data_IF_984761273957
#
_entry.id   IF_984761273957
#
_cell.length_a   1.000
_cell.length_b   1.000
_cell.length_c   1.000
_cell.angle_alpha   90.00
_cell.angle_beta   90.00
_cell.angle_gamma   90.00
#
_symmetry.space_group_name_H-M   'P 1'
#
loop_
_entity.id
_entity.type
_entity.pdbx_description
1 polymer ?
#
# COMPACT_ATOMS: atom_id res chain seq x y z
N UNK A 1 -23.47 1.74 -3.67
CA UNK A 1 -23.76 2.69 -4.95
C UNK A 1 -24.27 1.85 -5.89
N UNK A 2 -25.36 2.53 -6.36
CA UNK A 2 -26.62 1.75 -7.88
C UNK A 2 -25.33 2.44 -8.58
N UNK A 3 -25.36 1.78 -9.72
CA UNK A 3 -24.84 2.02 -11.10
C UNK A 3 -25.82 1.83 -12.19
N UNK A 4 -25.78 2.54 -13.47
CA UNK A 4 -26.21 2.67 -14.32
C UNK A 4 -25.65 3.27 -15.59
N UNK A 5 -25.40 2.57 -16.96
CA UNK A 5 -24.80 3.13 -17.66
C UNK A 5 -23.03 2.72 -18.15
N UNK A 6 -22.17 2.68 -19.13
CA UNK A 6 -20.86 2.27 -19.35
C UNK A 6 -19.82 3.56 -19.51
N UNK A 7 -18.98 2.94 -19.59
CA UNK A 7 -17.98 3.86 -19.37
C UNK A 7 -17.27 4.67 -18.77
N UNK A 8 -17.54 4.62 -17.73
CA UNK A 8 -17.57 5.34 -16.12
C UNK A 8 -16.24 4.95 -16.12
N UNK A 9 -15.50 5.88 -14.92
CA UNK A 9 -14.34 6.22 -14.17
C UNK A 9 -14.36 5.58 -12.87
N UNK A 10 -13.90 4.74 -12.19
CA UNK A 10 -14.03 4.78 -10.92
C UNK A 10 -12.42 4.06 -10.01
N UNK A 11 -12.07 5.42 -9.07
CA UNK A 11 -10.57 5.12 -8.78
C UNK A 11 -10.37 6.22 -7.99
N UNK A 12 -9.53 5.38 -6.49
CA UNK A 12 -9.73 6.31 -5.19
C UNK A 12 -11.13 6.88 -4.24
N UNK A 13 -12.07 5.71 -4.69
CA UNK A 13 -12.98 5.34 -3.69
C UNK A 13 -12.90 5.31 -2.46
N UNK A 14 -13.70 5.03 -1.75
CA UNK A 14 -13.68 4.11 -0.74
C UNK A 14 -15.23 3.47 -0.29
N UNK A 15 -15.74 2.04 -0.93
CA UNK A 15 -16.83 1.79 -0.52
C UNK A 15 -16.65 0.50 0.42
N UNK A 16 -17.31 0.76 1.58
CA UNK A 16 -16.94 0.57 3.11
C UNK A 16 -18.69 0.18 3.96
N UNK A 17 -19.58 -0.71 2.73
CA UNK A 17 -20.95 -1.19 3.18
C UNK A 17 -21.10 -2.22 2.63
N UNK A 18 -22.11 -3.53 3.11
CA UNK A 18 -21.84 -4.52 3.42
C UNK A 18 -22.51 -4.72 2.09
N UNK A 19 -22.77 -4.00 1.00
CA UNK A 19 -23.18 -4.12 -0.40
C UNK A 19 -22.69 -2.82 -1.27
N UNK A 20 -21.27 -2.80 -1.29
CA UNK A 20 -20.82 -1.65 -1.74
C UNK A 20 -20.72 -1.45 -3.38
N UNK A 21 -21.27 -2.24 -4.43
CA UNK A 21 -21.72 -1.84 -6.04
C UNK A 21 -23.22 -2.70 -6.12
N UNK A 22 -24.16 -2.27 -6.71
CA UNK A 22 -24.68 -3.05 -7.87
C UNK A 22 -24.88 -1.96 -8.97
N UNK A 23 -23.90 -3.09 -9.87
CA UNK A 23 -24.53 -2.68 -11.41
C UNK A 23 -25.46 -3.33 -12.04
N UNK A 24 -26.50 -2.48 -12.48
CA UNK A 24 -27.76 -2.35 -13.21
C UNK A 24 -27.59 -3.12 -14.05
N UNK A 25 -26.93 -2.52 -15.09
CA UNK A 25 -26.64 -2.86 -16.50
C UNK A 25 -25.80 -4.16 -16.91
N UNK A 26 -26.54 -5.24 -17.44
CA UNK A 26 -25.61 -6.08 -17.51
C UNK A 26 -24.60 -6.40 -18.53
N UNK A 27 -24.44 -5.39 -19.78
CA UNK A 27 -23.71 -5.02 -20.71
C UNK A 27 -22.69 -4.11 -20.40
N UNK A 28 -22.65 -3.07 -19.08
CA UNK A 28 -22.26 -1.79 -18.95
C UNK A 28 -20.68 -2.70 -18.74
N UNK A 29 -19.41 -1.79 -19.48
CA UNK A 29 -18.34 -1.84 -19.51
C UNK A 29 -18.14 -0.36 -18.45
N UNK A 30 -17.36 -0.48 -17.68
CA UNK A 30 -16.47 0.35 -16.36
C UNK A 30 -15.31 0.31 -16.42
N UNK A 31 -14.09 1.15 -15.74
CA UNK A 31 -13.40 1.20 -15.65
C UNK A 31 -13.05 1.42 -14.17
N UNK A 32 -12.21 0.62 -13.07
CA UNK A 32 -12.45 0.02 -11.86
C UNK A 32 -11.17 0.93 -11.12
N UNK A 33 -10.05 1.11 -11.92
CA UNK A 33 -8.33 1.93 -11.14
C UNK A 33 -8.06 2.83 -12.66
N UNK A 34 -7.31 3.40 -11.82
CA UNK A 34 -6.59 4.84 -12.99
C UNK A 34 -5.62 4.11 -13.16
N UNK A 35 -5.25 4.41 -14.99
CA UNK A 35 -3.92 4.94 -15.34
C UNK A 35 -3.04 6.02 -15.12
N UNK A 36 -2.06 6.17 -14.41
CA UNK A 36 -1.60 7.15 -14.27
C UNK A 36 -0.32 7.73 -15.73
N UNK A 37 -0.46 8.46 -16.44
CA UNK A 37 0.83 8.69 -17.21
C UNK A 37 1.44 10.09 -16.89
N UNK A 38 2.78 9.44 -16.27
CA UNK A 38 3.93 10.44 -16.49
C UNK A 38 4.60 10.60 -17.57
N UNK A 39 5.71 11.32 -17.12
CA UNK A 39 7.19 12.07 -18.40
C UNK A 39 7.89 10.56 -18.53
N UNK A 40 7.75 9.66 -17.37
CA UNK A 40 8.29 8.19 -17.25
C UNK A 40 8.07 7.19 -18.10
N UNK A 41 7.02 7.16 -18.04
CA UNK A 41 5.90 6.19 -18.86
C UNK A 41 4.62 6.21 -18.42
N UNK A 42 3.39 5.38 -18.87
CA UNK A 42 2.02 5.00 -18.06
C UNK A 42 2.26 4.04 -16.64
N UNK A 43 2.24 4.28 -15.51
CA UNK A 43 1.62 3.50 -14.42
C UNK A 43 0.72 3.44 -14.10
N UNK A 44 0.21 2.05 -13.63
CA UNK A 44 -1.36 1.87 -13.40
C UNK A 44 -1.76 2.61 -11.75
N UNK A 45 -2.09 3.82 -11.58
CA UNK A 45 -2.68 4.48 -10.43
C UNK A 45 -3.96 3.94 -9.75
N UNK A 46 -3.93 3.57 -8.98
CA UNK A 46 -4.63 2.12 -7.46
C UNK A 46 -5.84 2.54 -7.93
N UNK A 47 -6.90 1.24 -7.62
CA UNK A 47 -8.15 1.15 -8.07
C UNK A 47 -8.66 1.78 -6.63
N UNK A 48 -10.01 1.13 -6.31
CA UNK A 48 -11.06 1.71 -5.09
C UNK A 48 -10.52 0.67 -3.93
N UNK A 49 -11.08 1.49 -2.75
CA UNK A 49 -11.47 0.40 -1.42
C UNK A 49 -12.57 -0.34 -1.63
N UNK A 50 -12.76 -1.80 -1.36
CA UNK A 50 -13.74 -2.60 -1.14
C UNK A 50 -13.89 -3.22 -0.05
N UNK A 51 -14.19 -2.42 1.27
CA UNK A 51 -14.07 -2.91 2.76
C UNK A 51 -15.35 -3.40 3.04
N UNK A 52 -15.51 -3.71 4.23
CA UNK A 52 -16.70 -3.47 4.90
C UNK A 52 -16.78 -3.44 6.30
N UNK A 53 -18.08 -2.83 6.65
CA UNK A 53 -17.94 -2.40 8.36
C UNK A 53 -17.56 -3.31 9.63
N UNK A 54 -17.69 -4.53 9.20
CA UNK A 54 -16.99 -5.52 10.02
C UNK A 54 -15.46 -5.94 10.00
N UNK A 55 -15.14 -5.27 9.05
CA UNK A 55 -13.50 -5.56 8.83
C UNK A 55 -13.13 -6.84 8.04
N UNK A 56 -14.18 -7.52 6.84
CA UNK A 56 -14.26 -8.52 6.40
C UNK A 56 -14.38 -8.53 4.84
N UNK A 57 -14.26 -7.62 4.70
CA UNK A 57 -13.93 -6.69 3.21
C UNK A 57 -12.84 -7.43 2.37
N UNK A 58 -12.98 -7.53 1.08
CA UNK A 58 -12.17 -7.42 0.29
C UNK A 58 -10.63 -6.41 0.78
N UNK A 59 -11.23 -5.16 0.92
CA UNK A 59 -9.78 -4.41 1.09
C UNK A 59 -9.56 -4.70 2.08
N UNK A 60 -9.82 -5.24 3.30
CA UNK A 60 -9.99 -5.00 4.45
C UNK A 60 -8.63 -6.30 4.63
N UNK A 61 -8.89 -7.83 4.06
CA UNK A 61 -8.17 -8.64 4.23
C UNK A 61 -7.41 -9.04 3.04
N UNK A 62 -7.17 -8.44 2.02
CA UNK A 62 -6.34 -9.11 0.67
C UNK A 62 -4.89 -9.02 1.05
N UNK A 63 -4.07 -9.47 0.36
CA UNK A 63 -2.48 -9.41 0.54
C UNK A 63 -2.19 -8.33 -0.27
N UNK A 64 -1.30 -7.22 0.36
CA UNK A 64 -0.73 -6.25 -0.13
C UNK A 64 0.63 -6.14 -0.60
N UNK A 65 0.67 -5.91 -2.34
CA UNK A 65 2.29 -5.72 -2.71
C UNK A 65 2.84 -4.23 -2.16
N UNK A 66 4.35 -4.22 -2.51
CA UNK A 66 4.44 -3.09 -2.01
C UNK A 66 4.05 -1.70 -2.18
N UNK A 67 3.14 -1.42 -3.17
CA UNK A 67 2.56 -0.37 -3.68
C UNK A 67 1.76 0.18 -3.34
N UNK A 68 1.07 -0.46 -1.82
CA UNK A 68 -0.16 0.05 -1.20
C UNK A 68 -1.47 -1.10 -2.11
N UNK A 69 -1.37 -1.80 -3.06
CA UNK A 69 -2.38 -2.37 -3.87
C UNK A 69 -3.07 -3.96 -3.59
N UNK A 70 -3.91 -4.39 -3.38
CA UNK A 70 -4.07 -5.96 -3.47
C UNK A 70 -3.56 -6.26 -4.51
N UNK A 71 -2.49 -7.64 -4.40
CA UNK A 71 -2.19 -8.37 -5.14
C UNK A 71 -2.80 -8.97 -6.38
N UNK A 72 -3.66 -9.24 -5.97
CA UNK A 72 -5.02 -9.34 -6.67
C UNK A 72 -6.36 -8.85 -6.95
N UNK A 73 -6.94 -9.15 -7.84
CA UNK A 73 -7.71 -8.01 -8.40
C UNK A 73 -9.25 -8.66 -7.66
N UNK A 74 -9.89 -7.39 -7.89
CA UNK A 74 -11.73 -7.14 -7.12
C UNK A 74 -12.36 -7.54 -8.44
N UNK A 75 -13.48 -8.65 -8.49
CA UNK A 75 -14.12 -8.76 -9.49
C UNK A 75 -15.44 -8.54 -8.82
N UNK A 76 -15.94 -7.23 -9.30
CA UNK A 76 -17.28 -6.94 -8.98
C UNK A 76 -18.41 -7.96 -9.40
N UNK A 77 -17.84 -8.26 -11.14
CA UNK A 77 -18.77 -8.58 -12.20
C UNK A 77 -17.70 -9.19 -13.56
N UNK A 78 -18.06 -10.02 -14.24
CA UNK A 78 -17.68 -9.84 -15.47
C UNK A 78 -17.84 -8.59 -16.10
N UNK A 79 -16.30 -7.93 -16.97
CA UNK A 79 -16.36 -6.72 -17.49
C UNK A 79 -16.41 -5.61 -16.47
N UNK A 80 -16.62 -5.78 -15.22
CA UNK A 80 -16.33 -4.49 -14.01
C UNK A 80 -15.33 -5.39 -13.09
N UNK A 81 -14.05 -4.96 -13.30
CA UNK A 81 -13.38 -5.83 -12.97
C UNK A 81 -11.80 -4.47 -11.94
N UNK A 82 -12.31 -4.46 -10.77
CA UNK A 82 -10.67 -3.41 -10.06
C UNK A 82 -9.21 -4.51 -10.15
N UNK A 83 -8.76 -3.90 -11.16
CA UNK A 83 -7.20 -4.09 -11.33
C UNK A 83 -5.90 -4.44 -10.17
N UNK A 84 -6.35 -3.35 -9.58
CA UNK A 84 -5.30 -2.66 -8.52
C UNK A 84 -6.07 -2.29 -6.48
N UNK A 85 -6.89 -2.71 -6.39
CA UNK A 85 -7.99 -2.42 -4.54
C UNK A 85 -6.56 -1.97 -4.21
N UNK A 86 -7.23 -0.69 -3.40
CA UNK A 86 -6.22 -0.46 -1.94
C UNK A 86 -6.68 -1.40 -0.52
N UNK A 87 -5.57 -1.76 -0.48
CA UNK A 87 -5.43 -2.66 0.61
C UNK A 87 -5.27 -2.38 2.19
N UNK A 88 -5.96 -2.41 3.03
CA UNK A 88 -5.87 -1.73 4.66
C UNK A 88 -4.54 -2.58 5.17
N UNK A 89 -4.19 -3.12 5.06
CA UNK A 89 -2.45 -3.92 5.32
C UNK A 89 -1.80 -2.90 4.86
N UNK A 90 -1.72 -1.75 4.11
CA UNK A 90 -0.87 -0.60 3.95
C UNK A 90 -0.99 0.50 4.82
N UNK A 91 -2.45 0.66 5.61
CA UNK A 91 -2.53 1.44 6.77
C UNK A 91 -1.67 0.70 7.94
N UNK A 92 -1.83 -0.36 7.74
CA UNK A 92 -0.77 -1.53 9.24
C UNK A 92 0.48 -1.56 8.56
N UNK A 93 1.04 -1.16 7.53
CA UNK A 93 2.57 -1.25 6.85
C UNK A 93 2.89 0.52 7.36
N UNK A 94 2.02 1.28 6.78
CA UNK A 94 2.07 2.63 6.65
C UNK A 94 2.32 3.02 7.86
N UNK A 95 1.89 2.43 9.33
CA UNK A 95 1.85 3.00 11.06
C UNK A 95 2.36 2.14 11.65
N UNK A 96 3.04 1.32 10.42
CA UNK A 96 4.78 0.39 11.23
C UNK A 96 6.01 0.72 9.85
N UNK A 97 6.00 2.47 9.71
CA UNK A 97 7.13 3.44 9.96
C UNK A 97 8.04 3.26 8.25
N UNK A 98 8.29 4.30 7.82
CA UNK A 98 8.51 4.82 6.51
C UNK A 98 10.21 4.49 5.97
N UNK A 99 9.86 3.12 6.20
CA UNK A 99 11.57 2.21 6.91
C UNK A 99 12.39 1.72 5.24
N UNK A 100 11.10 1.44 4.58
CA UNK A 100 11.58 1.11 2.75
C UNK A 100 11.88 2.27 2.27
N UNK A 101 12.76 3.21 2.48
CA UNK A 101 12.75 4.37 1.93
C UNK A 101 13.23 4.21 0.48
N UNK A 102 13.78 3.48 0.27
CA UNK A 102 14.16 3.10 -1.57
C UNK A 102 12.77 2.28 -2.36
N UNK A 103 11.91 2.27 -1.68
CA UNK A 103 10.68 1.18 -2.81
C UNK A 103 11.05 0.11 -2.78
N UNK A 104 12.02 -0.94 -2.68
CA UNK A 104 13.02 -1.99 -3.55
C UNK A 104 11.80 -3.25 -2.60
N UNK A 105 10.93 -2.78 -1.82
CA UNK A 105 10.24 -4.30 -1.24
C UNK A 105 11.02 -5.07 0.15
N UNK A 106 12.22 -4.48 0.44
CA UNK A 106 13.55 -4.83 1.16
C UNK A 106 13.71 -3.67 2.45
N UNK A 107 13.35 -3.73 3.49
CA UNK A 107 13.55 -3.20 5.06
C UNK A 107 15.33 -3.32 5.12
N UNK A 108 15.94 -2.66 4.43
CA UNK A 108 17.87 -2.68 4.79
C UNK A 108 18.53 -1.88 4.27
N UNK A 109 20.13 -1.74 4.09
CA UNK A 109 20.88 -0.91 5.06
C UNK A 109 20.99 0.22 3.45
N UNK A 110 20.44 -0.30 2.34
CA UNK A 110 20.24 0.80 1.22
C UNK A 110 19.03 1.99 1.25
N UNK A 111 18.14 1.70 2.38
CA UNK A 111 17.40 2.59 2.98
C UNK A 111 18.28 3.84 4.13
N UNK A 112 18.64 3.27 5.19
CA UNK A 112 19.61 4.08 5.51
C UNK A 112 20.51 4.97 4.50
N UNK A 113 20.87 4.71 3.65
CA UNK A 113 21.64 5.06 2.21
C UNK A 113 20.67 6.21 1.87
N UNK A 114 19.66 5.96 1.52
CA UNK A 114 18.29 6.91 0.69
C UNK A 114 18.31 7.74 2.14
N UNK A 115 18.18 7.63 3.27
CA UNK A 115 18.08 8.84 4.61
C UNK A 115 19.35 9.45 4.67
N UNK A 116 20.23 8.91 4.54
CA UNK A 116 21.44 9.96 4.71
C UNK A 116 21.42 10.93 3.43
N UNK A 117 20.77 10.67 2.30
CA UNK A 117 20.90 11.19 0.95
C UNK A 117 20.18 12.55 1.27
N UNK A 118 18.85 12.44 2.21
CA UNK A 118 18.10 13.15 2.48
C UNK A 118 18.48 14.06 3.31
N UNK A 119 19.09 13.32 4.65
CA UNK A 119 19.58 14.66 5.60
C UNK A 119 20.66 15.64 4.87
N UNK A 120 21.82 14.87 3.71
CA UNK A 120 22.54 15.98 3.83
C UNK A 120 21.89 16.96 2.51
N UNK A 121 20.86 16.21 2.17
CA UNK A 121 20.01 17.47 1.12
C UNK A 121 19.23 18.32 1.44
N UNK A 122 19.32 17.84 3.41
CA UNK A 122 18.31 19.53 3.92
C UNK A 122 16.91 19.22 4.10
N UNK A 123 15.87 17.66 3.96
CA UNK A 123 14.59 17.68 3.74
C UNK A 123 14.54 17.48 5.29
N UNK A 124 13.31 17.87 5.72
CA UNK A 124 12.80 17.92 6.93
C UNK A 124 11.65 17.49 7.14
N UNK A 125 11.06 16.45 6.40
CA UNK A 125 10.62 15.76 6.47
C UNK A 125 10.19 15.20 7.98
N UNK A 126 8.92 15.36 8.69
CA UNK A 126 8.51 14.72 9.80
C UNK A 126 8.53 13.20 10.11
N UNK A 127 8.27 12.62 8.58
CA UNK A 127 8.17 11.36 8.00
C UNK A 127 9.40 10.53 8.42
N UNK A 128 10.46 11.44 8.94
CA UNK A 128 11.84 10.69 8.62
C UNK A 128 12.45 10.12 10.37
N UNK A 129 11.76 11.40 11.00
CA UNK A 129 11.91 10.93 12.32
C UNK A 129 12.15 9.84 13.23
N UNK A 130 12.80 9.30 13.05
CA UNK A 130 12.48 7.62 13.22
C UNK A 130 12.85 7.30 14.70
N UNK A 131 13.72 8.15 15.08
CA UNK A 131 14.01 8.36 16.64
C UNK A 131 12.69 9.01 17.16
N UNK A 132 11.59 9.29 17.18
CA UNK A 132 10.93 10.59 17.94
C UNK A 132 11.26 11.29 18.83
N UNK A 133 12.12 12.43 18.62
CA UNK A 133 12.80 13.29 19.24
C UNK A 133 12.48 14.33 19.19
N UNK A 134 11.82 14.63 17.71
CA UNK A 134 11.15 15.64 17.35
C UNK A 134 12.52 16.60 16.13
N UNK A 135 13.42 15.72 15.81
CA UNK A 135 14.60 16.32 15.02
C UNK A 135 14.94 15.67 14.55
N UNK A 136 15.12 15.64 13.21
CA UNK A 136 15.95 15.20 11.91
C UNK A 136 17.20 15.43 11.74
N UNK A 137 17.73 14.23 12.64
CA UNK A 137 19.48 14.35 12.73
C UNK A 137 19.89 12.91 13.13
N UNK A 138 21.07 12.95 13.17
CA UNK A 138 21.73 11.04 13.37
C UNK A 138 20.90 10.28 14.29
N UNK A 139 20.77 10.83 15.44
CA UNK A 139 19.95 10.28 15.91
C UNK A 139 18.56 8.95 15.10
N UNK A 140 18.30 9.98 13.93
CA UNK A 140 16.96 8.95 13.41
C UNK A 140 17.73 7.98 12.53
N UNK A 141 19.40 7.83 11.86
CA UNK A 141 19.91 7.08 11.15
C UNK A 141 20.17 6.03 11.92
N UNK A 142 20.65 5.91 13.37
CA UNK A 142 20.57 4.79 14.76
C UNK A 142 19.41 4.19 14.62
N UNK A 143 18.34 4.82 14.62
CA UNK A 143 17.19 4.43 15.12
C UNK A 143 16.33 3.56 13.77
N UNK A 144 16.12 4.20 12.69
CA UNK A 144 16.56 3.53 11.61
C UNK A 144 17.13 1.71 11.08
N UNK A 145 18.76 1.85 11.63
CA UNK A 145 19.51 0.87 11.54
C UNK A 145 18.72 -0.18 12.75
N UNK A 146 18.81 0.17 13.43
CA UNK A 146 18.02 -0.51 14.76
C UNK A 146 17.03 -1.40 14.72
N UNK A 147 16.05 -0.59 13.41
CA UNK A 147 14.72 -1.13 13.36
C UNK A 147 14.72 -2.51 12.46
N UNK A 148 15.37 -1.92 11.18
CA UNK A 148 15.94 -3.10 10.01
C UNK A 148 16.60 -4.37 11.05
N UNK A 149 17.64 -4.22 11.56
CA UNK A 149 18.33 -4.84 12.14
C UNK A 149 17.45 -5.77 13.04
N UNK A 150 16.26 -5.69 13.59
CA UNK A 150 15.49 -5.83 14.64
C UNK A 150 14.47 -6.72 13.58
N UNK A 151 13.98 -6.48 12.78
CA UNK A 151 13.19 -7.32 11.74
C UNK A 151 13.85 -8.50 11.13
N UNK A 152 14.80 -8.09 10.59
CA UNK A 152 16.10 -9.27 9.97
C UNK A 152 15.98 -9.85 11.15
N UNK A 153 16.04 -9.92 12.47
CA UNK A 153 15.92 -11.01 13.31
C UNK A 153 14.65 -12.18 13.52
N UNK A 154 13.63 -11.41 13.59
CA UNK A 154 12.13 -11.40 13.90
C UNK A 154 11.75 -12.31 12.74
N UNK A 155 12.26 -11.90 11.59
CA UNK A 155 12.27 -12.88 10.53
C UNK A 155 12.81 -14.30 9.98
N UNK A 156 13.98 -14.01 11.09
CA UNK A 156 15.13 -15.55 11.00
C UNK A 156 14.35 -16.72 11.96
N UNK A 157 13.52 -16.19 13.08
CA UNK A 157 13.27 -17.31 14.00
C UNK A 157 11.71 -17.79 13.67
N UNK A 158 10.93 -16.95 12.63
CA UNK A 158 9.97 -18.26 12.06
C UNK A 158 10.45 -19.06 11.48
N UNK A 159 11.58 -19.60 10.91
CA UNK A 159 11.97 -20.75 10.02
C UNK A 159 12.48 -21.98 10.58
N UNK A 160 12.81 -21.99 12.14
CA UNK A 160 13.15 -23.35 12.55
C UNK A 160 11.85 -24.31 13.31
N UNK A 161 11.13 -23.61 13.25
CA UNK A 161 10.14 -24.61 13.51
C UNK A 161 8.94 -25.65 13.02
N UNK A 162 9.65 -26.33 11.60
CA UNK A 162 9.26 -27.60 10.70
C UNK A 162 10.16 -28.32 10.84
N UNK A 163 10.76 -29.29 11.77
CA UNK A 163 11.25 -30.09 11.69
C UNK A 163 11.29 -31.15 12.68
N UNK A 164 9.81 -31.90 12.94
CA UNK A 164 9.72 -33.01 13.62
C UNK A 164 9.12 -34.03 12.82
#
# INVERSE_FOLDING_TARGET
>A
MILKGDENLFSENVFNDLNNCNIQDPLSYNTWNGTGVTSLGSFFTGGNYWGSPDGEGFSDLCDAGLDGYCTIPYIIRPGNIDYHPLSEKEKVRSLNMNTDLNQNGYEDLQDVVVYMNKLTSGDTSTLYDFSGDGRINLNDVVALFNIIIKNKNESSEDGEGQKS
#
